data_IF_276618379214
#
_entry.id   IF_276618379214
#
_cell.length_a   1.000
_cell.length_b   1.000
_cell.length_c   1.000
_cell.angle_alpha   90.00
_cell.angle_beta   90.00
_cell.angle_gamma   90.00
#
_symmetry.space_group_name_H-M   'P 1'
#
loop_
_entity.id
_entity.type
_entity.pdbx_description
1 polymer ?
#
# COMPACT_ATOMS: atom_id res chain seq x y z
N UNK A 1 17.17 19.47 16.27
CA UNK A 1 16.60 18.52 15.75
C UNK A 1 15.89 18.17 17.31
N UNK A 2 14.47 18.11 17.52
CA UNK A 2 13.95 17.60 18.76
C UNK A 2 13.25 16.22 18.98
N UNK A 3 13.09 16.13 20.15
CA UNK A 3 12.54 14.35 20.54
C UNK A 3 11.35 13.97 19.94
N UNK A 4 10.32 14.73 19.69
CA UNK A 4 8.85 14.52 19.24
C UNK A 4 9.24 14.57 17.29
N UNK A 5 9.87 15.33 16.63
CA UNK A 5 10.58 15.28 15.24
C UNK A 5 11.03 13.35 15.44
N UNK A 6 12.09 12.77 16.09
CA UNK A 6 12.63 11.76 15.82
C UNK A 6 11.72 10.68 16.05
N UNK A 7 10.82 10.55 17.18
CA UNK A 7 9.67 9.92 17.51
C UNK A 7 8.62 9.98 16.21
N UNK A 8 8.28 10.59 15.69
CA UNK A 8 7.88 10.71 14.72
C UNK A 8 7.90 10.34 12.94
N UNK A 9 9.34 10.42 13.23
CA UNK A 9 10.29 10.09 11.76
C UNK A 9 10.17 8.18 12.25
N UNK A 10 10.50 7.88 13.53
CA UNK A 10 10.67 6.04 13.95
C UNK A 10 8.92 5.64 13.69
N UNK A 11 8.33 6.16 13.57
CA UNK A 11 6.47 6.07 13.88
C UNK A 11 6.23 5.57 12.51
N UNK A 12 7.11 7.23 11.80
CA UNK A 12 6.64 6.65 10.15
C UNK A 12 7.60 5.70 9.32
N UNK A 13 9.05 5.41 9.89
CA UNK A 13 9.38 4.41 9.31
C UNK A 13 9.07 3.09 9.87
N UNK A 14 8.53 2.67 10.78
CA UNK A 14 7.43 1.77 11.25
C UNK A 14 5.99 1.49 10.61
N UNK A 15 5.54 2.44 10.02
CA UNK A 15 4.48 2.21 9.41
C UNK A 15 4.38 1.73 8.06
N UNK A 16 5.56 2.44 7.60
CA UNK A 16 6.24 2.33 5.97
C UNK A 16 6.42 0.92 5.83
N UNK A 17 7.51 0.24 7.03
CA UNK A 17 7.65 -1.08 6.89
C UNK A 17 5.88 -2.32 6.96
N UNK A 18 5.36 -1.89 7.36
CA UNK A 18 3.70 -2.75 7.73
C UNK A 18 3.21 -2.45 6.99
N UNK A 19 3.38 -1.17 5.81
CA UNK A 19 2.76 -0.96 4.73
C UNK A 19 3.31 -1.91 3.23
N UNK A 20 4.55 -2.12 3.47
CA UNK A 20 5.24 -2.65 2.47
C UNK A 20 5.16 -4.09 2.92
N UNK A 21 5.15 -4.61 3.71
CA UNK A 21 5.00 -5.88 4.39
C UNK A 21 3.27 -6.44 4.03
N UNK A 22 2.87 -5.94 3.77
CA UNK A 22 1.04 -5.98 3.77
C UNK A 22 1.05 -5.86 1.74
N UNK A 23 1.76 -5.37 0.92
CA UNK A 23 2.00 -5.42 -0.32
C UNK A 23 2.52 -6.54 -0.73
N UNK A 24 3.61 -6.92 -0.06
CA UNK A 24 4.58 -7.79 -0.78
C UNK A 24 4.32 -9.30 -0.39
N UNK A 25 3.71 -9.80 1.22
CA UNK A 25 3.10 -10.99 1.31
C UNK A 25 2.10 -11.10 2.81
N UNK A 26 1.60 -9.85 2.99
CA UNK A 26 0.20 -10.51 3.63
C UNK A 26 -0.62 -9.61 3.79
N UNK A 27 -1.49 -9.35 3.04
CA UNK A 27 -2.53 -8.93 3.28
C UNK A 27 -4.19 -8.51 3.90
N UNK A 28 -4.34 -9.77 4.38
CA UNK A 28 -4.52 -9.70 6.12
C UNK A 28 -4.33 -8.41 7.03
N UNK A 29 -2.97 -8.30 6.86
CA UNK A 29 -2.74 -6.55 7.69
C UNK A 29 -3.85 -5.06 6.93
N UNK A 30 -4.23 -5.49 5.73
CA UNK A 30 -5.23 -4.17 5.38
C UNK A 30 -6.51 -4.15 6.29
N UNK A 31 -6.91 -4.62 6.34
CA UNK A 31 -8.27 -4.86 7.67
C UNK A 31 -7.88 -4.14 8.70
N UNK A 32 -6.63 -4.38 9.37
CA UNK A 32 -6.13 -3.96 10.86
C UNK A 32 -5.51 -2.48 11.02
N UNK A 33 -5.03 -2.14 9.55
CA UNK A 33 -4.41 -0.45 9.66
C UNK A 33 -5.91 0.32 8.49
N UNK A 34 -5.95 -0.09 7.53
CA UNK A 34 -6.77 0.69 6.88
C UNK A 34 -8.23 0.96 8.00
N UNK A 35 -8.60 2.21 7.59
CA UNK A 35 -10.00 2.38 8.13
C UNK A 35 -11.50 2.32 7.61
N UNK A 36 -12.41 2.01 7.65
CA UNK A 36 -13.17 1.53 7.07
C UNK A 36 -13.94 2.30 5.80
N UNK A 37 -13.57 3.64 5.70
CA UNK A 37 -13.64 4.86 4.90
C UNK A 37 -12.35 4.78 4.00
N UNK A 38 -11.82 3.58 3.75
CA UNK A 38 -10.49 3.71 3.51
C UNK A 38 -10.79 3.87 1.67
N UNK A 39 -10.06 4.07 0.77
CA UNK A 39 -10.34 4.42 -0.65
C UNK A 39 -8.75 4.69 -0.76
N UNK A 40 -8.48 3.31 -1.45
CA UNK A 40 -7.13 3.46 -2.90
C UNK A 40 -7.27 4.37 -3.73
N UNK A 41 -6.35 5.18 -4.54
CA UNK A 41 -6.51 5.36 -5.89
C UNK A 41 -5.08 5.66 -6.35
N UNK A 42 -5.29 4.48 -7.36
CA UNK A 42 -3.68 4.49 -8.41
C UNK A 42 -4.18 5.02 -9.58
N UNK A 43 -2.56 5.89 -10.10
CA UNK A 43 -2.42 6.20 -11.08
C UNK A 43 -2.72 5.88 -12.51
N UNK A 44 -2.79 4.26 -12.49
CA UNK A 44 -2.70 3.45 -13.71
C UNK A 44 -3.85 2.64 -13.88
N UNK A 45 -4.92 2.73 -14.46
CA UNK A 45 -5.61 1.99 -15.63
C UNK A 45 -5.09 0.57 -15.79
N UNK A 46 -5.98 -0.66 -15.14
CA UNK A 46 -5.13 -1.32 -16.07
C UNK A 46 -5.61 -1.82 -17.15
N UNK A 47 -4.34 -2.37 -18.23
CA UNK A 47 -4.22 -2.87 -19.78
C UNK A 47 -5.63 -3.35 -20.66
N UNK A 48 -7.14 -3.52 -19.79
CA UNK A 48 -8.05 -4.14 -19.76
C UNK A 48 -9.23 -3.57 -19.54
N UNK A 49 -8.42 -2.17 -19.15
CA UNK A 49 -9.78 -1.26 -19.37
C UNK A 49 -10.39 -1.19 -17.96
N UNK A 50 -10.18 -2.55 -17.32
CA UNK A 50 -10.78 -2.78 -15.65
C UNK A 50 -10.69 -1.83 -14.82
N UNK A 51 -11.17 -1.00 -13.66
CA UNK A 51 -10.67 0.00 -12.85
C UNK A 51 -10.79 -0.67 -11.41
N UNK A 52 -10.34 -2.08 -11.41
CA UNK A 52 -10.34 -2.58 -9.93
C UNK A 52 -10.12 -1.89 -8.46
N UNK A 53 -10.31 -0.54 -8.60
CA UNK A 53 -10.66 -0.29 -7.71
C UNK A 53 -11.99 0.84 -7.42
N UNK A 54 -12.90 0.56 -7.79
CA UNK A 54 -14.17 1.29 -7.84
C UNK A 54 -14.96 0.06 -6.56
N UNK A 55 -14.47 -1.29 -6.39
CA UNK A 55 -15.12 -2.20 -5.27
C UNK A 55 -13.89 -1.78 -3.91
N UNK A 56 -12.90 -1.18 -3.91
CA UNK A 56 -12.28 -1.07 -3.08
C UNK A 56 -12.83 0.10 -2.09
N UNK A 57 -13.68 -0.44 -0.86
CA UNK A 57 -13.79 0.25 0.28
C UNK A 57 -13.60 -0.57 1.79
N UNK A 58 -12.88 0.09 1.99
CA UNK A 58 -12.34 -0.68 3.57
C UNK A 58 -11.14 -1.31 3.58
N UNK A 59 -11.09 -1.74 4.63
CA UNK A 59 -9.27 -2.69 4.41
C UNK A 59 -9.76 -4.01 4.42
N UNK A 60 -10.77 -4.81 4.39
CA UNK A 60 -11.56 -6.36 4.24
C UNK A 60 -11.19 -6.52 2.60
N UNK A 61 -11.95 -5.48 1.94
CA UNK A 61 -12.27 -5.18 0.12
C UNK A 61 -10.46 -4.90 -0.21
N UNK A 62 -9.83 -4.56 0.23
CA UNK A 62 -8.58 -4.07 -0.40
C UNK A 62 -7.29 -4.73 0.43
N UNK A 63 -7.78 -6.02 0.89
CA UNK A 63 -6.90 -7.50 1.29
C UNK A 63 -7.20 -8.00 0.12
N UNK A 64 -8.42 -8.05 -0.38
CA UNK A 64 -8.88 -9.02 -1.73
C UNK A 64 -8.15 -8.34 -2.74
N UNK A 65 -8.24 -7.00 -2.85
CA UNK A 65 -7.76 -6.94 -3.93
C UNK A 65 -6.36 -7.22 -3.96
N UNK A 66 -5.78 -6.60 -2.79
CA UNK A 66 -3.90 -7.73 -2.64
C UNK A 66 -4.04 -8.75 -3.28
N UNK A 67 -4.49 -9.63 -3.34
CA UNK A 67 -4.30 -11.26 -3.28
C UNK A 67 -4.52 -11.24 -4.83
N UNK A 68 -5.31 -10.64 -5.74
CA UNK A 68 -5.75 -11.00 -6.60
C UNK A 68 -4.55 -10.14 -7.67
N UNK A 69 -4.32 -8.85 -7.12
CA UNK A 69 -3.20 -8.02 -7.62
C UNK A 69 -1.45 -8.57 -7.74
N UNK A 70 -1.37 -9.59 -6.81
CA UNK A 70 -0.38 -10.27 -6.40
C UNK A 70 -0.58 -11.42 -7.59
N UNK A 71 -1.24 -12.12 -7.49
CA UNK A 71 -2.03 -13.30 -8.73
C UNK A 71 -1.08 -12.31 -9.98
N UNK A 72 -1.87 -11.49 -9.97
CA UNK A 72 -1.57 -10.55 -11.94
C UNK A 72 -0.04 -10.26 -12.10
N UNK A 73 0.38 -9.81 -10.84
CA UNK A 73 1.55 -8.83 -10.78
C UNK A 73 3.07 -10.52 -10.14
N UNK A 74 3.27 -11.15 -10.83
CA UNK A 74 4.19 -12.31 -10.26
C UNK A 74 5.31 -11.72 -10.43
N UNK A 75 6.43 -11.48 -9.27
CA UNK A 75 7.66 -11.13 -9.15
C UNK A 75 7.93 -9.97 -8.86
N UNK A 76 6.77 -8.87 -8.90
CA UNK A 76 6.81 -7.60 -8.55
C UNK A 76 7.02 -7.66 -6.79
N UNK A 77 8.08 -6.59 -6.96
CA UNK A 77 8.46 -6.54 -5.15
C UNK A 77 8.80 -5.14 -5.18
N UNK A 78 7.93 -4.37 -3.83
CA UNK A 78 8.25 -3.32 -3.77
C UNK A 78 9.40 -3.02 -2.47
N UNK A 79 10.82 -2.23 -2.84
CA UNK A 79 11.69 -2.01 -2.00
C UNK A 79 11.14 -0.74 -0.98
N UNK A 80 10.29 -0.05 -1.29
CA UNK A 80 10.65 1.45 -0.13
C UNK A 80 9.08 2.12 -0.98
N UNK A 81 8.98 3.20 0.44
CA UNK A 81 8.05 4.21 -0.37
C UNK A 81 8.33 5.57 -0.18
N UNK A 82 8.30 6.19 -1.15
CA UNK A 82 8.49 7.76 -1.36
C UNK A 82 7.25 8.54 -0.70
N UNK A 83 7.62 8.96 0.60
CA UNK A 83 6.40 9.74 0.79
C UNK A 83 6.04 10.80 0.25
N UNK A 84 5.77 11.48 -0.75
CA UNK A 84 5.05 12.80 -0.65
C UNK A 84 4.11 13.61 -0.04
N UNK A 85 4.15 14.97 -0.54
CA UNK A 85 2.64 15.76 0.75
C UNK A 85 1.41 15.48 0.65
N UNK A 86 1.36 14.77 1.54
CA UNK A 86 -0.49 14.06 0.94
C UNK A 86 -0.60 13.18 0.66
N UNK A 87 0.52 11.82 -0.33
CA UNK A 87 0.18 10.83 -0.89
C UNK A 87 1.89 9.88 -0.76
N UNK A 88 1.21 8.62 -0.73
CA UNK A 88 2.80 7.64 -0.86
C UNK A 88 2.90 7.33 -2.21
N UNK A 89 3.88 6.88 -2.82
CA UNK A 89 4.48 6.27 -3.84
C UNK A 89 4.77 5.02 -3.33
N UNK A 90 4.96 3.58 -3.75
CA UNK A 90 5.23 2.39 -4.50
C UNK A 90 6.65 2.12 -4.81
N UNK A 91 7.55 2.31 -4.53
CA UNK A 91 8.78 2.11 -6.12
C UNK A 91 8.92 0.41 -5.32
N UNK A 92 8.79 0.03 -6.89
CA UNK A 92 9.28 -1.29 -6.96
C UNK A 92 10.56 -0.96 -8.05
N UNK A 93 11.55 -1.82 -8.38
CA UNK A 93 12.71 -1.91 -9.10
C UNK A 93 12.41 -3.49 -9.80
N UNK A 94 12.34 -3.18 -11.30
CA UNK A 94 12.87 -4.73 -11.85
C UNK A 94 14.45 -5.16 -11.59
N UNK A 95 14.54 -6.52 -11.30
CA UNK A 95 15.83 -7.18 -11.34
C UNK A 95 15.71 -7.85 -12.53
#
# INVERSE_FOLDING_TARGET
MNENTRMVERTSDAALAVWLMMWNADSAIAPRICSEDFRIHFLVSESDGSNPFDDVLGGDSFARFLDRWRERHPGVVFDRICPVKGRAWLVWSYG
#
